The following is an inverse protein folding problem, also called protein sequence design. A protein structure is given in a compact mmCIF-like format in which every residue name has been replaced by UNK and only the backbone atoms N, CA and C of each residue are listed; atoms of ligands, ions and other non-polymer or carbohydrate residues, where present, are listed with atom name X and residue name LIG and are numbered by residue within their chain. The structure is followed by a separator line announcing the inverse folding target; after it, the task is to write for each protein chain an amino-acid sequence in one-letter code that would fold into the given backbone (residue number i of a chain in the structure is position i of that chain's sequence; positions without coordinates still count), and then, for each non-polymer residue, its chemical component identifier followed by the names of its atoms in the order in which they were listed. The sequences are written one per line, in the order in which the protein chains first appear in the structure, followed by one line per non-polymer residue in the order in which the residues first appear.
data_IF_857167567654
#
_entry.id   IF_857167567654
#
_cell.length_a   1.000
_cell.length_b   1.000
_cell.length_c   1.000
_cell.angle_alpha   90.00
_cell.angle_beta   90.00
_cell.angle_gamma   90.00
#
_symmetry.space_group_name_H-M   'P 1'
#
loop_
_entity.id
_entity.type
_entity.pdbx_description
1 polymer ?
#
# COMPACT_ATOMS: atom_id res chain seq x y z
N UNK A 1 13.57 -2.53 20.29
CA UNK A 1 13.82 -1.54 19.12
C UNK A 1 13.02 -0.34 19.69
N UNK A 2 13.77 0.33 19.00
CA UNK A 2 13.10 2.44 19.93
C UNK A 2 11.55 3.03 19.07
N UNK A 3 11.07 3.28 20.13
CA UNK A 3 9.72 3.67 19.74
C UNK A 3 9.72 4.93 19.81
N UNK A 4 8.86 5.69 19.06
CA UNK A 4 8.91 7.39 19.45
C UNK A 4 8.51 8.21 20.47
N UNK A 5 8.14 7.38 21.50
CA UNK A 5 8.47 7.83 22.44
C UNK A 5 9.64 7.88 23.33
N UNK A 6 10.90 7.24 22.95
CA UNK A 6 12.11 6.76 23.27
C UNK A 6 12.66 8.21 22.33
N UNK A 7 12.53 8.35 21.08
CA UNK A 7 13.30 9.08 20.14
C UNK A 7 12.21 10.71 20.98
N UNK A 8 11.28 10.61 21.50
CA UNK A 8 10.78 12.34 22.13
C UNK A 8 11.16 12.28 23.51
N UNK A 9 11.77 11.50 24.45
CA UNK A 9 12.00 11.66 25.51
C UNK A 9 14.06 11.97 25.21
N UNK A 10 15.00 11.34 24.02
CA UNK A 10 16.05 12.31 24.13
C UNK A 10 16.43 12.93 23.01
N UNK A 11 15.57 13.56 22.46
CA UNK A 11 15.65 14.62 21.97
C UNK A 11 14.83 16.09 22.46
N UNK A 12 14.10 15.48 23.96
CA UNK A 12 13.44 15.99 24.91
C UNK A 12 12.31 17.24 24.37
N UNK A 13 11.45 16.29 23.59
CA UNK A 13 10.23 17.30 22.47
C UNK A 13 9.17 16.21 23.15
N UNK A 14 8.01 16.51 22.69
CA UNK A 14 6.88 16.39 22.57
C UNK A 14 6.44 15.24 21.85
N UNK A 15 5.78 14.23 21.47
CA UNK A 15 5.52 13.20 20.47
C UNK A 15 5.10 13.86 19.72
N UNK A 16 4.19 14.64 19.92
CA UNK A 16 3.18 16.03 19.10
C UNK A 16 4.42 16.27 17.63
N UNK A 17 5.67 16.67 18.52
CA UNK A 17 6.72 17.38 17.84
C UNK A 17 7.82 16.39 16.80
N UNK A 18 7.76 15.28 17.74
CA UNK A 18 8.66 14.30 16.74
C UNK A 18 7.54 13.73 15.54
N UNK A 19 6.47 13.74 15.70
CA UNK A 19 5.32 13.31 14.46
C UNK A 19 5.47 14.36 13.80
N UNK A 20 5.25 15.31 14.07
CA UNK A 20 5.53 16.29 13.02
C UNK A 20 6.79 16.67 12.10
N UNK A 21 7.48 15.97 12.96
CA UNK A 21 8.70 15.70 11.95
C UNK A 21 9.11 14.75 11.18
N UNK A 22 8.51 13.49 11.51
CA UNK A 22 8.78 12.41 10.66
C UNK A 22 7.60 12.75 9.67
N UNK A 23 6.51 13.04 9.86
CA UNK A 23 5.08 13.25 8.77
C UNK A 23 5.75 14.47 7.85
N UNK A 24 6.91 14.74 7.53
CA UNK A 24 7.12 16.18 6.88
C UNK A 24 6.80 17.27 7.14
N UNK A 25 6.12 17.55 8.30
CA UNK A 25 5.76 18.47 8.85
C UNK A 25 6.95 19.84 9.33
N UNK A 26 7.89 19.81 8.63
CA UNK A 26 8.95 20.66 9.58
C UNK A 26 8.71 21.55 9.61
N UNK A 27 8.25 22.37 8.37
CA UNK A 27 8.41 24.02 8.77
C UNK A 27 7.33 24.63 9.78
N UNK A 28 6.70 23.71 10.40
CA UNK A 28 5.95 23.83 11.61
C UNK A 28 6.91 24.19 13.15
N UNK A 29 8.40 23.51 12.81
CA UNK A 29 9.20 23.31 13.88
C UNK A 29 10.84 24.26 13.92
N UNK A 30 10.95 25.09 14.52
CA UNK A 30 12.35 25.87 14.74
C UNK A 30 13.44 25.18 14.42
N UNK A 31 14.15 24.82 14.04
CA UNK A 31 15.43 24.35 13.53
C UNK A 31 16.15 23.83 14.34
N UNK A 32 16.38 24.63 15.74
CA UNK A 32 17.02 23.96 17.22
C UNK A 32 16.31 22.88 17.29
N UNK A 33 14.42 22.54 17.31
CA UNK A 33 14.01 21.67 17.47
C UNK A 33 14.38 20.36 16.41
N UNK A 34 14.16 20.50 15.30
CA UNK A 34 14.24 19.95 14.23
C UNK A 34 15.95 18.89 13.80
N UNK A 35 17.12 19.95 14.62
CA UNK A 35 18.21 19.44 15.03
C UNK A 35 18.87 18.35 16.52
N UNK A 36 17.43 18.54 17.32
CA UNK A 36 17.23 17.82 18.42
C UNK A 36 16.89 15.94 18.00
N UNK A 37 16.22 16.65 17.65
CA UNK A 37 14.64 14.87 16.43
C UNK A 37 15.75 14.34 15.83
N UNK A 38 16.82 14.89 14.79
CA UNK A 38 17.67 14.43 14.01
C UNK A 38 18.29 13.39 14.48
N UNK A 39 19.31 14.59 15.45
CA UNK A 39 20.42 13.61 16.23
C UNK A 39 19.71 12.43 17.58
N UNK A 40 18.69 12.69 17.81
CA UNK A 40 18.17 11.55 18.94
C UNK A 40 17.80 10.12 17.91
N UNK A 41 17.33 10.73 16.90
CA UNK A 41 17.19 9.51 15.70
C UNK A 41 18.44 8.59 14.91
N UNK A 42 19.62 9.47 15.21
CA UNK A 42 20.55 8.70 14.91
C UNK A 42 21.18 7.74 16.41
N UNK A 43 21.32 8.78 17.36
CA UNK A 43 21.95 7.81 18.28
C UNK A 43 21.15 6.62 18.64
N UNK A 44 19.51 6.49 18.89
CA UNK A 44 18.62 5.33 18.40
C UNK A 44 18.66 4.51 17.61
N UNK A 45 19.49 4.67 16.53
CA UNK A 45 19.29 4.31 15.17
C UNK A 45 17.35 3.84 15.05
N UNK A 46 16.76 4.72 15.20
CA UNK A 46 15.13 4.80 15.36
C UNK A 46 15.11 4.64 13.63
N UNK A 47 14.23 3.89 13.32
CA UNK A 47 13.73 4.08 11.40
C UNK A 47 12.30 4.08 11.89
N UNK A 48 11.55 5.12 11.55
CA UNK A 48 9.75 5.28 11.51
C UNK A 48 9.24 3.99 10.38
N UNK A 49 8.63 3.18 11.63
CA UNK A 49 8.09 1.54 10.72
C UNK A 49 6.77 2.35 9.92
N UNK A 50 6.70 2.11 8.75
CA UNK A 50 5.54 2.45 8.10
C UNK A 50 4.66 1.67 8.31
N UNK A 51 4.76 0.78 8.78
CA UNK A 51 3.13 -0.88 9.78
C UNK A 51 3.22 -0.28 10.80
N UNK A 52 4.06 0.69 11.68
CA UNK A 52 3.20 1.00 12.96
C UNK A 52 2.22 2.26 12.49
N UNK A 53 3.28 3.27 11.96
CA UNK A 53 2.01 4.60 11.08
C UNK A 53 0.71 4.07 10.18
N UNK A 54 0.42 3.27 9.61
CA UNK A 54 -0.59 2.66 9.10
C UNK A 54 -1.55 2.22 9.85
N UNK A 55 -0.85 1.02 10.83
CA UNK A 55 -1.89 0.77 12.27
C UNK A 55 -2.56 1.97 12.76
N UNK A 56 -1.80 3.23 12.89
CA UNK A 56 -2.42 4.12 14.17
C UNK A 56 -3.07 5.05 13.41
N UNK A 57 -3.54 4.94 11.89
CA UNK A 57 -3.82 5.77 11.18
C UNK A 57 -5.22 5.08 10.44
N UNK A 58 -5.18 3.93 11.16
CA UNK A 58 -6.43 3.14 10.18
C UNK A 58 -6.13 2.88 9.05
N UNK A 59 -5.17 3.13 8.21
CA UNK A 59 -5.20 3.60 6.42
C UNK A 59 -4.27 2.58 6.51
N UNK A 60 -4.17 1.54 6.21
CA UNK A 60 -2.67 0.79 5.49
C UNK A 60 -2.77 1.07 4.59
N UNK A 61 -1.42 2.52 3.59
CA UNK A 61 -1.32 2.65 2.28
C UNK A 61 -0.80 1.63 1.64
N UNK A 62 -1.74 0.31 1.29
CA UNK A 62 -1.28 -0.72 0.60
C UNK A 62 -2.32 -0.51 -0.64
N UNK A 63 -1.83 -1.05 -1.62
CA UNK A 63 -2.50 -1.40 -2.91
C UNK A 63 -2.64 -2.59 -3.44
N UNK A 64 -3.65 -3.31 -3.70
CA UNK A 64 -3.22 -5.29 -4.30
C UNK A 64 -3.43 -4.73 -5.69
N UNK A 65 -2.29 -6.00 -5.96
CA UNK A 65 -2.17 -5.41 -7.54
C UNK A 65 -2.41 -7.04 -8.23
N UNK A 66 -3.91 -7.78 -8.68
CA UNK A 66 -3.91 -9.43 -9.43
C UNK A 66 -3.58 -8.69 -10.83
N UNK A 67 -2.58 -9.81 -11.10
CA UNK A 67 -2.40 -9.64 -12.48
C UNK A 67 -2.33 -11.90 -13.00
N UNK A 68 -2.98 -11.60 -14.01
CA UNK A 68 -3.06 -13.13 -14.42
C UNK A 68 -1.93 -13.76 -14.97
N UNK A 69 -0.85 -12.70 -15.49
CA UNK A 69 0.59 -13.43 -15.75
C UNK A 69 1.27 -12.33 -16.20
N UNK A 70 2.32 -12.59 -14.77
CA UNK A 70 3.60 -11.60 -14.57
C UNK A 70 4.92 -11.48 -16.00
N UNK A 71 4.79 -12.86 -16.27
CA UNK A 71 5.47 -13.18 -17.70
C UNK A 71 5.45 -12.19 -18.88
N UNK A 72 4.12 -11.82 -19.01
CA UNK A 72 2.98 -11.41 -20.42
C UNK A 72 4.22 -9.91 -20.26
N UNK A 73 4.78 -9.26 -21.39
CA UNK A 73 5.06 -8.09 -21.52
C UNK A 73 4.48 -6.75 -21.22
N UNK A 74 2.96 -7.11 -21.45
CA UNK A 74 2.31 -6.45 -21.15
C UNK A 74 2.03 -5.47 -19.37
N UNK A 75 2.13 -6.82 -18.90
CA UNK A 75 1.91 -6.76 -17.51
C UNK A 75 3.25 -5.81 -17.06
N UNK A 76 3.98 -5.88 -17.47
CA UNK A 76 5.52 -5.14 -17.04
C UNK A 76 5.15 -3.95 -17.11
N UNK A 77 4.35 -3.51 -18.11
CA UNK A 77 4.37 -2.03 -18.44
C UNK A 77 3.14 -1.33 -17.12
N UNK A 78 2.41 -2.30 -16.93
CA UNK A 78 1.06 -2.16 -15.94
C UNK A 78 1.50 -1.71 -14.58
N UNK A 79 2.74 -2.82 -13.93
CA UNK A 79 3.39 -2.53 -12.96
C UNK A 79 4.46 -1.46 -12.87
N UNK A 80 5.17 -1.53 -14.23
CA UNK A 80 6.06 -0.04 -14.00
C UNK A 80 4.84 1.37 -13.56
N UNK A 81 4.10 1.50 -14.28
CA UNK A 81 3.17 2.55 -14.86
C UNK A 81 2.41 2.93 -13.05
N UNK A 82 1.74 1.73 -12.64
CA UNK A 82 1.19 1.78 -11.35
C UNK A 82 1.94 1.78 -10.07
N UNK A 83 3.23 1.30 -10.02
CA UNK A 83 4.31 1.34 -9.01
C UNK A 83 4.86 3.49 -9.00
N UNK A 84 5.27 3.50 -10.16
CA UNK A 84 5.83 5.05 -10.08
C UNK A 84 4.41 5.74 -9.48
N UNK A 85 3.36 5.65 -10.22
CA UNK A 85 2.07 6.31 -9.33
C UNK A 85 2.01 6.14 -7.48
N UNK A 86 2.01 4.77 -7.48
CA UNK A 86 1.97 4.57 -5.85
C UNK A 86 3.12 4.73 -5.47
N UNK A 87 4.38 4.99 -6.03
CA UNK A 87 5.59 5.56 -4.87
C UNK A 87 5.40 7.25 -4.65
N UNK A 88 5.05 7.64 -5.65
CA UNK A 88 4.78 9.46 -5.62
C UNK A 88 3.79 9.97 -4.79
N UNK A 89 2.44 8.64 -4.27
CA UNK A 89 1.59 8.70 -3.53
C UNK A 89 1.90 8.30 -2.27
N UNK A 90 2.70 7.90 -2.33
CA UNK A 90 3.64 6.89 -0.50
C UNK A 90 2.65 5.77 -0.26
N UNK A 91 2.02 4.65 -1.16
CA UNK A 91 1.37 3.34 -1.51
C UNK A 91 2.62 2.36 -1.61
N UNK A 92 2.79 1.07 -1.22
CA UNK A 92 3.22 0.50 -1.67
C UNK A 92 2.50 -0.46 -2.16
N UNK A 93 2.58 -0.90 -3.23
CA UNK A 93 2.22 -2.59 -3.99
C UNK A 93 2.38 -3.57 -3.57
N UNK A 94 1.33 -4.48 -3.55
CA UNK A 94 1.07 -6.04 -3.33
C UNK A 94 1.31 -6.74 -4.67
N UNK A 95 1.73 -7.48 -5.12
CA UNK A 95 1.79 -8.48 -6.30
C UNK A 95 1.34 -9.70 -6.18
N UNK A 96 0.04 -10.07 -6.69
CA UNK A 96 -0.45 -11.36 -7.11
C UNK A 96 -0.29 -11.99 -8.11
N UNK A 97 0.21 -13.08 -8.38
CA UNK A 97 0.19 -13.59 -9.73
C UNK A 97 -0.20 -14.66 -9.78
N UNK A 98 -1.78 -14.61 -10.69
CA UNK A 98 -2.51 -15.66 -10.59
C UNK A 98 -2.67 -16.63 -11.70
N UNK A 99 -1.29 -16.48 -12.67
CA UNK A 99 -1.09 -17.60 -13.24
C UNK A 99 -2.04 -18.21 -14.21
N UNK A 100 -2.69 -17.12 -14.83
CA UNK A 100 -4.39 -17.80 -15.13
C UNK A 100 -5.08 -18.25 -14.66
N UNK A 101 -5.22 -18.73 -13.61
CA UNK A 101 -5.72 -19.55 -12.47
C UNK A 101 -7.22 -18.71 -11.73
N UNK A 102 -8.17 -18.99 -11.69
CA UNK A 102 -9.35 -18.04 -11.13
C UNK A 102 -9.32 -18.44 -9.52
N UNK A 103 -9.10 -19.94 -8.97
CA UNK A 103 -8.92 -19.82 -8.08
C UNK A 103 -7.83 -19.36 -6.83
N UNK A 104 -6.68 -19.22 -7.70
CA UNK A 104 -5.64 -18.25 -7.31
C UNK A 104 -5.62 -16.64 -7.29
N UNK A 105 -6.31 -16.43 -7.84
CA UNK A 105 -6.84 -14.85 -8.13
C UNK A 105 -7.93 -14.70 -6.90
N UNK A 106 -8.83 -15.96 -6.29
CA UNK A 106 -9.36 -16.00 -5.33
C UNK A 106 -8.76 -16.21 -4.29
N UNK A 107 -7.59 -16.55 -4.03
CA UNK A 107 -6.92 -16.71 -2.78
C UNK A 107 -6.23 -15.29 -2.41
N UNK A 108 -5.62 -14.47 -3.59
CA UNK A 108 -5.44 -13.44 -4.02
C UNK A 108 -6.13 -12.54 -3.07
N UNK A 109 -7.43 -12.36 -3.22
CA UNK A 109 -8.19 -11.63 -2.79
C UNK A 109 -8.60 -11.61 -1.46
N UNK A 110 -8.86 -13.04 -0.72
CA UNK A 110 -8.59 -13.26 0.60
C UNK A 110 -7.38 -12.97 1.42
N UNK A 111 -6.22 -12.93 0.52
CA UNK A 111 -4.92 -12.32 1.28
C UNK A 111 -5.32 -10.46 1.52
N UNK A 112 -5.26 -10.12 0.20
CA UNK A 112 -5.17 -8.75 -0.06
C UNK A 112 -6.09 -8.29 1.24
N UNK A 113 -7.55 -9.02 1.19
CA UNK A 113 -8.59 -8.50 2.29
C UNK A 113 -7.71 -8.67 3.94
N UNK A 114 -7.10 -9.15 3.90
CA UNK A 114 -5.96 -9.40 5.84
C UNK A 114 -5.73 -8.56 5.76
N UNK A 115 -4.48 -8.60 4.87
CA UNK A 115 -3.84 -7.27 4.98
C UNK A 115 -4.58 -5.47 4.84
N UNK A 116 -5.80 -5.62 4.81
CA UNK A 116 -6.48 -4.23 4.92
C UNK A 116 -6.17 -3.73 3.88
N UNK A 117 -5.74 -4.09 2.55
CA UNK A 117 -5.32 -3.18 1.32
C UNK A 117 -6.47 -1.96 1.23
N UNK A 118 -5.96 -0.70 0.36
CA UNK A 118 -7.25 0.41 0.43
C UNK A 118 -7.69 0.20 -0.76
N UNK A 119 -7.03 -0.37 -1.66
CA UNK A 119 -8.12 -0.76 -3.38
C UNK A 119 -7.36 -1.57 -3.52
N UNK A 120 -8.09 -2.33 -4.48
CA UNK A 120 -7.48 -3.20 -6.03
C UNK A 120 -7.19 -3.08 -7.02
N UNK A 121 -6.02 -3.53 -7.94
CA UNK A 121 -6.04 -3.26 -9.28
C UNK A 121 -6.51 -4.62 -9.78
N UNK A 122 -7.24 -5.18 -10.76
CA UNK A 122 -7.38 -6.74 -11.19
C UNK A 122 -7.26 -6.27 -12.89
N UNK A 123 -5.93 -7.29 -12.99
CA UNK A 123 -6.04 -7.78 -14.65
C UNK A 123 -6.43 -9.11 -14.39
N UNK A 124 -7.97 -9.65 -14.90
CA UNK A 124 -8.46 -10.99 -14.83
C UNK A 124 -7.72 -11.90 -15.55
N UNK A 125 -8.01 -12.86 -15.43
CA UNK A 125 -7.00 -14.39 -16.41
C UNK A 125 -8.39 -14.47 -17.73
N UNK A 126 -7.81 -14.80 -18.89
CA UNK A 126 -8.57 -14.98 -20.09
C UNK A 126 -9.69 -15.63 -19.45
N UNK A 127 -9.67 -16.85 -19.27
CA UNK A 127 -10.61 -17.80 -18.85
C UNK A 127 -11.52 -17.30 -17.84
N UNK A 128 -11.57 -16.10 -17.21
CA UNK A 128 -12.56 -15.62 -16.69
C UNK A 128 -13.59 -15.10 -16.93
N UNK A 129 -14.28 -15.59 -18.33
CA UNK A 129 -15.04 -15.19 -19.12
C UNK A 129 -16.44 -15.71 -18.40
N UNK A 130 -16.30 -16.93 -17.66
CA UNK A 130 -17.69 -17.18 -16.72
C UNK A 130 -17.69 -18.36 -16.21
N UNK A 131 -18.44 -18.88 -15.10
CA UNK A 131 -18.74 -17.42 -14.22
C UNK A 131 -18.20 -17.51 -12.92
N UNK A 132 -18.02 -16.56 -12.61
CA UNK A 132 -17.98 -15.33 -11.32
C UNK A 132 -17.11 -16.31 -10.49
N UNK A 133 -15.97 -15.11 -9.60
CA UNK A 133 -15.54 -15.33 -8.12
C UNK A 133 -16.10 -15.90 -7.45
N UNK A 134 -16.19 -17.17 -6.73
CA UNK A 134 -17.55 -17.66 -6.34
C UNK A 134 -17.78 -17.11 -4.86
N UNK A 135 -16.69 -15.91 -4.72
CA UNK A 135 -17.26 -14.66 -3.48
C UNK A 135 -17.41 -13.53 -3.86
N UNK A 136 -17.93 -12.57 -3.52
CA UNK A 136 -17.88 -11.59 -4.07
C UNK A 136 -16.71 -10.54 -4.20
N UNK A 137 -16.30 -9.82 -4.41
CA UNK A 137 -15.06 -9.24 -4.21
C UNK A 137 -15.56 -7.82 -3.29
N UNK A 138 -13.71 -8.21 -2.36
CA UNK A 138 -14.14 -7.03 -0.73
C UNK A 138 -14.69 -5.39 -1.22
N UNK A 139 -15.26 -5.55 -0.32
CA UNK A 139 -16.07 -3.93 -0.22
C UNK A 139 -15.14 -3.06 0.44
N UNK A 140 -14.44 -3.06 -1.41
CA UNK A 140 -13.04 -2.27 -1.05
C UNK A 140 -12.83 -1.55 -2.97
N UNK A 141 -12.66 -0.57 -3.17
CA UNK A 141 -12.64 0.22 -4.43
C UNK A 141 -11.89 -0.60 -4.83
N UNK A 142 -12.10 -1.12 -6.37
CA UNK A 142 -11.80 -2.00 -6.93
C UNK A 142 -11.19 -1.46 -8.75
N UNK A 143 -10.37 -1.54 -9.66
CA UNK A 143 -10.13 -0.88 -10.92
C UNK A 143 -10.08 -2.72 -11.08
N UNK A 144 -10.55 -2.69 -12.81
CA UNK A 144 -10.38 -4.07 -14.13
C UNK A 144 -9.54 -3.01 -14.98
N UNK A 145 -8.70 -3.73 -15.74
CA UNK A 145 -7.60 -3.59 -16.69
C UNK A 145 -7.78 -4.73 -17.51
N UNK A 146 -7.85 -3.94 -18.74
CA UNK A 146 -7.69 -4.52 -19.66
C UNK A 146 -8.89 -5.60 -20.20
N UNK A 147 -9.27 -6.69 -19.36
CA UNK A 147 -10.03 -7.61 -19.66
C UNK A 147 -11.34 -7.49 -18.89
N UNK A 148 -12.70 -6.72 -19.63
CA UNK A 148 -14.27 -6.54 -18.70
C UNK A 148 -14.36 -7.53 -18.19
N UNK A 149 -14.53 -7.61 -16.84
CA UNK A 149 -15.68 -8.87 -16.04
C UNK A 149 -16.72 -8.31 -15.93
N UNK A 150 -17.79 -9.13 -16.61
CA UNK A 150 -19.17 -8.76 -16.58
C UNK A 150 -19.56 -9.02 -15.57
N UNK A 151 -20.44 -7.79 -14.47
CA UNK A 151 -21.44 -7.27 -13.28
C UNK A 151 -20.44 -7.37 -11.94
N UNK A 152 -19.14 -6.91 -12.31
CA UNK A 152 -18.70 -6.23 -10.63
C UNK A 152 -18.48 -4.75 -10.87
N UNK A 153 -18.79 -3.74 -9.95
CA UNK A 153 -19.04 -2.71 -9.14
C UNK A 153 -17.89 -1.83 -9.23
N UNK A 154 -17.10 -1.25 -10.16
CA UNK A 154 -15.78 -1.28 -10.58
C UNK A 154 -15.26 -0.56 -11.83
N UNK A 155 -14.27 0.40 -11.25
CA UNK A 155 -13.82 1.14 -12.25
C UNK A 155 -13.07 0.16 -13.52
N UNK A 156 -13.26 0.81 -14.90
CA UNK A 156 -12.85 -0.34 -15.79
C UNK A 156 -11.74 0.44 -16.92
N UNK A 157 -10.47 0.19 -17.25
CA UNK A 157 -9.63 0.89 -17.96
C UNK A 157 -9.26 -0.63 -19.23
N UNK A 158 -9.52 -0.37 -20.24
CA UNK A 158 -9.32 -0.87 -21.81
C UNK A 158 -8.21 -0.28 -22.26
#
# INVERSE_FOLDING_TARGET
MPTIRDVARVAGVGKSSVSRYLNGEQHALSDALKARIEHAIEQLNYRPNPVARSLRNGQTRLLGLILADIANPYSLGLIQGIESVCQQRGFTLLLGNSANSAEQMQRYLTFFASYRVQGLLLHPPAIALSPQPTSPLPDLPHVIIDRYMAQTAGDFVG
#
